data_IF_012250203260
#
_entry.id   IF_012250203260
#
_cell.length_a   1.000
_cell.length_b   1.000
_cell.length_c   1.000
_cell.angle_alpha   90.00
_cell.angle_beta   90.00
_cell.angle_gamma   90.00
#
_symmetry.space_group_name_H-M   'P 1'
#
loop_
_entity.id
_entity.type
_entity.pdbx_description
1 polymer ?
#
# COMPACT_ATOMS: atom_id res chain seq x y z
N UNK A 1 11.61 8.80 21.09
CA UNK A 1 9.85 9.00 20.57
C UNK A 1 10.50 7.50 19.66
N UNK A 2 8.88 6.74 19.69
CA UNK A 2 9.14 6.08 18.43
C UNK A 2 7.96 5.90 17.41
N UNK A 3 8.40 6.07 16.12
CA UNK A 3 7.93 6.13 14.89
C UNK A 3 7.71 4.61 14.25
N UNK A 4 6.25 5.05 14.30
CA UNK A 4 6.03 3.58 13.33
C UNK A 4 5.22 4.23 11.90
N UNK A 5 5.58 3.18 11.04
CA UNK A 5 5.18 3.33 9.40
C UNK A 5 5.00 2.04 9.68
N UNK A 6 3.65 2.38 9.24
CA UNK A 6 2.98 1.35 8.15
C UNK A 6 3.12 1.05 6.57
N UNK A 7 3.53 0.33 6.62
CA UNK A 7 4.03 -0.33 4.67
C UNK A 7 3.22 -1.38 4.03
N UNK A 8 2.79 -1.17 3.04
CA UNK A 8 1.92 -1.87 1.95
C UNK A 8 3.17 -3.05 1.54
N UNK A 9 2.70 -4.51 1.72
CA UNK A 9 3.78 -5.57 0.95
C UNK A 9 3.72 -4.96 -0.43
N UNK A 10 2.99 -4.69 -1.61
CA UNK A 10 3.17 -4.39 -2.52
C UNK A 10 4.26 -3.48 -3.31
N UNK A 11 4.19 -2.42 -2.36
CA UNK A 11 5.15 -1.49 -2.32
C UNK A 11 6.94 -1.62 -2.71
N UNK A 12 6.96 -3.08 -1.82
CA UNK A 12 8.70 -3.86 -1.79
C UNK A 12 9.37 -3.89 -3.74
N UNK A 13 8.22 -4.49 -3.98
CA UNK A 13 8.21 -4.51 -5.46
C UNK A 13 8.64 -3.16 -6.27
N UNK A 14 8.53 -2.11 -5.90
CA UNK A 14 8.99 -0.66 -6.49
C UNK A 14 10.43 -0.61 -6.79
N UNK A 15 10.85 -0.45 -7.91
CA UNK A 15 12.52 0.29 -7.96
C UNK A 15 12.71 1.68 -7.61
N UNK A 16 11.78 2.59 -7.34
CA UNK A 16 11.79 3.69 -6.94
C UNK A 16 11.14 4.79 -7.16
N UNK A 17 10.94 5.60 -6.40
CA UNK A 17 9.46 6.81 -6.23
C UNK A 17 9.36 7.22 -4.87
N UNK A 18 8.23 8.24 -5.02
CA UNK A 18 7.68 9.03 -3.82
C UNK A 18 6.39 8.32 -3.31
N UNK A 19 6.95 7.89 -1.75
CA UNK A 19 5.97 7.34 -0.92
C UNK A 19 4.88 8.43 -0.38
N UNK A 20 3.88 7.86 -0.85
CA UNK A 20 2.42 8.65 -0.95
C UNK A 20 1.62 8.16 0.54
N UNK A 21 1.29 8.63 1.20
CA UNK A 21 0.17 8.20 2.76
C UNK A 21 -0.37 9.23 3.19
N UNK A 22 -0.35 8.92 4.71
CA UNK A 22 -0.97 9.62 5.56
C UNK A 22 -0.21 9.93 6.85
N UNK A 23 -0.11 11.11 7.59
CA UNK A 23 0.15 11.01 8.99
C UNK A 23 -1.11 11.11 9.78
N UNK A 24 -0.73 10.27 11.05
CA UNK A 24 -2.00 9.57 11.83
C UNK A 24 -1.92 11.27 12.80
N UNK A 25 -2.93 11.80 12.85
CA UNK A 25 -3.21 13.03 13.65
C UNK A 25 -3.20 12.20 14.80
N UNK A 26 -2.31 13.24 16.00
CA UNK A 26 -1.84 12.78 17.10
C UNK A 26 -1.21 11.60 17.80
N UNK A 27 -0.43 10.73 16.61
CA UNK A 27 0.46 9.65 16.87
C UNK A 27 1.61 9.69 15.63
N UNK A 28 2.52 9.09 16.54
CA UNK A 28 3.98 9.39 16.24
C UNK A 28 4.07 8.17 14.79
N UNK A 29 2.84 7.96 13.56
CA UNK A 29 2.67 7.22 12.97
C UNK A 29 2.41 7.43 11.53
N UNK A 30 2.81 6.99 10.89
CA UNK A 30 2.67 6.97 9.02
C UNK A 30 1.99 5.95 8.63
N UNK A 31 1.00 6.14 7.68
CA UNK A 31 0.69 4.78 6.81
C UNK A 31 1.13 5.13 5.42
N UNK A 32 1.99 4.53 5.23
CA UNK A 32 2.03 4.56 3.61
C UNK A 32 1.24 3.84 2.73
N UNK A 33 0.67 4.07 1.49
CA UNK A 33 -0.66 3.79 0.50
C UNK A 33 -0.01 3.38 -0.49
N UNK A 34 0.85 4.10 -1.11
CA UNK A 34 1.34 3.67 -2.50
C UNK A 34 3.06 4.33 -2.91
N UNK A 35 3.32 3.57 -3.89
CA UNK A 35 4.83 4.39 -4.41
C UNK A 35 4.12 5.04 -5.67
N UNK A 36 4.32 6.10 -6.03
CA UNK A 36 4.79 6.55 -7.22
C UNK A 36 6.03 6.29 -7.94
N UNK A 37 5.94 6.02 -8.95
CA UNK A 37 6.75 4.89 -9.92
C UNK A 37 8.06 6.62 -10.77
N UNK A 38 8.95 6.30 -10.66
CA UNK A 38 9.93 7.10 -10.96
C UNK A 38 9.82 6.43 -12.45
N UNK A 39 10.31 7.28 -13.48
CA UNK A 39 9.83 8.85 -13.24
C UNK A 39 8.37 9.68 -13.31
N UNK A 40 8.30 10.76 -13.06
CA UNK A 40 7.13 11.87 -13.27
C UNK A 40 7.39 13.06 -13.08
N UNK A 41 6.08 13.74 -13.00
CA UNK A 41 6.55 15.24 -13.16
C UNK A 41 5.78 16.03 -11.59
N UNK A 42 6.49 16.54 -10.50
CA UNK A 42 5.83 16.88 -9.69
C UNK A 42 4.88 17.39 -9.75
N UNK A 43 4.97 18.45 -10.65
CA UNK A 43 3.20 19.37 -10.93
C UNK A 43 2.01 18.17 -11.12
N UNK A 44 2.43 17.25 -11.64
CA UNK A 44 1.62 16.14 -11.77
C UNK A 44 0.99 15.24 -10.82
N UNK A 45 1.76 14.88 -9.73
CA UNK A 45 1.92 14.52 -8.53
C UNK A 45 0.91 15.26 -7.69
N UNK A 46 1.14 16.78 -7.49
CA UNK A 46 0.30 17.25 -6.32
C UNK A 46 -0.76 17.49 -6.84
N UNK A 47 -1.31 17.86 -8.52
CA UNK A 47 -2.29 17.73 -8.54
C UNK A 47 -3.42 16.39 -9.06
N UNK A 48 -2.46 15.21 -8.62
CA UNK A 48 -3.49 13.86 -8.60
C UNK A 48 -3.71 13.51 -6.85
N UNK A 49 -2.46 13.43 -6.07
CA UNK A 49 -3.23 13.91 -4.47
C UNK A 49 -4.27 14.82 -4.34
N UNK A 50 -3.87 16.13 -4.46
CA UNK A 50 -5.37 17.34 -4.47
C UNK A 50 -6.93 16.86 -5.15
N UNK A 51 -6.72 16.22 -6.67
CA UNK A 51 -8.04 15.18 -6.86
C UNK A 51 -8.53 14.28 -5.73
N UNK A 52 -7.31 13.41 -5.44
CA UNK A 52 -8.13 12.17 -4.75
C UNK A 52 -8.31 12.69 -3.06
N UNK A 53 -7.23 13.73 -3.08
CA UNK A 53 -7.96 14.23 -1.56
C UNK A 53 -9.42 14.65 -1.42
N UNK A 54 -9.78 14.97 -2.48
CA UNK A 54 -11.28 15.89 -3.10
C UNK A 54 -12.42 14.75 -3.00
N UNK A 55 -11.81 13.91 -3.53
CA UNK A 55 -12.45 12.24 -3.45
C UNK A 55 -12.67 11.53 -2.74
N UNK A 56 -11.96 11.29 -1.66
CA UNK A 56 -11.62 10.74 -0.23
C UNK A 56 -10.97 11.39 1.19
N UNK A 57 -11.75 10.97 2.10
CA UNK A 57 -11.66 11.98 2.92
C UNK A 57 -10.34 11.52 3.61
N UNK A 58 -9.01 11.22 3.48
CA UNK A 58 -8.02 11.48 3.44
C UNK A 58 -6.89 12.43 3.37
N UNK A 59 -6.22 13.33 4.30
CA UNK A 59 -5.49 13.84 3.98
C UNK A 59 -4.02 12.98 3.27
N UNK A 60 -4.11 13.11 2.25
CA UNK A 60 -3.05 12.34 1.15
C UNK A 60 -2.14 13.06 0.80
N UNK A 61 -0.69 12.60 1.10
CA UNK A 61 0.19 13.76 1.40
C UNK A 61 1.50 12.59 1.00
N UNK A 62 2.77 13.22 0.03
CA UNK A 62 4.28 12.67 0.05
C UNK A 62 5.19 12.69 1.51
N UNK A 63 5.04 11.48 1.97
CA UNK A 63 5.41 11.46 3.17
C UNK A 63 6.90 10.95 2.67
N UNK A 64 7.74 10.76 1.25
CA UNK A 64 9.18 10.97 1.01
C UNK A 64 9.39 10.03 0.11
N UNK A 65 10.78 8.90 -0.36
CA UNK A 65 11.14 8.58 -1.06
C UNK A 65 11.49 7.22 -0.62
N UNK A 66 11.10 6.69 -1.58
CA UNK A 66 11.73 4.79 -1.80
C UNK A 66 12.52 4.54 -2.71
N UNK A 67 13.65 3.71 -2.38
CA UNK A 67 14.51 3.32 -3.33
C UNK A 67 14.79 1.70 -3.40
N UNK A 68 14.99 1.13 -4.06
CA UNK A 68 15.85 -0.07 -4.56
C UNK A 68 16.79 -0.05 -5.46
N UNK A 69 18.24 0.21 -4.48
CA UNK A 69 19.26 0.11 -4.86
C UNK A 69 19.56 -0.46 -6.50
N UNK A 70 20.16 -0.45 -7.07
CA UNK A 70 20.94 -1.28 -8.38
C UNK A 70 22.01 -0.72 -8.75
N UNK A 71 22.90 -1.91 -9.42
CA UNK A 71 24.19 -1.63 -9.45
C UNK A 71 24.26 -0.83 -10.34
N UNK A 72 25.07 0.20 -10.70
CA UNK A 72 25.43 1.17 -11.26
C UNK A 72 24.40 2.60 -11.63
N UNK A 73 23.19 2.88 -10.61
CA UNK A 73 22.69 4.00 -10.11
C UNK A 73 23.40 4.54 -8.92
N UNK A 74 24.15 5.53 -9.16
CA UNK A 74 24.61 6.44 -8.10
C UNK A 74 23.87 7.28 -7.86
N UNK A 75 23.49 8.01 -7.36
CA UNK A 75 22.85 9.37 -6.82
C UNK A 75 20.76 9.40 -6.62
N UNK A 76 20.16 8.15 -7.03
CA UNK A 76 19.00 7.92 -7.16
C UNK A 76 18.34 8.60 -5.59
N UNK A 77 19.13 7.91 -4.87
CA UNK A 77 18.54 8.34 -3.21
C UNK A 77 18.53 10.10 -2.95
N UNK A 78 19.75 10.82 -3.76
CA UNK A 78 20.17 12.04 -3.69
C UNK A 78 18.52 13.16 -4.42
N UNK A 79 18.71 11.96 -5.37
CA UNK A 79 17.67 13.14 -6.07
C UNK A 79 16.18 13.14 -5.53
N UNK A 80 15.87 12.03 -5.26
CA UNK A 80 14.41 11.55 -4.64
C UNK A 80 14.64 12.54 -3.16
N UNK A 81 15.54 12.56 -2.46
CA UNK A 81 15.57 13.59 -1.44
C UNK A 81 15.28 14.72 -1.73
N UNK A 82 15.87 15.19 -2.51
CA UNK A 82 16.01 16.99 -3.16
C UNK A 82 14.70 16.88 -3.57
N UNK A 83 13.67 16.27 -3.86
CA UNK A 83 12.20 16.44 -4.10
C UNK A 83 11.49 17.16 -2.73
N UNK A 84 12.47 16.74 -1.74
CA UNK A 84 11.48 17.26 0.06
C UNK A 84 11.51 19.17 -0.06
N UNK A 85 12.28 19.39 -0.66
CA UNK A 85 12.23 21.13 -1.46
C UNK A 85 10.93 21.00 -2.25
N UNK A 86 10.32 20.39 -2.90
CA UNK A 86 9.14 20.30 -3.80
C UNK A 86 7.55 20.60 -2.83
N UNK A 87 7.94 19.16 -1.99
CA UNK A 87 6.96 18.26 -1.37
C UNK A 87 6.98 18.95 0.39
N UNK A 88 6.46 20.53 0.74
CA UNK A 88 6.18 20.62 2.23
C UNK A 88 6.47 20.10 3.40
N UNK A 89 6.58 18.87 3.71
CA UNK A 89 6.62 17.92 5.02
C UNK A 89 7.45 18.45 6.01
N UNK A 90 6.61 18.36 7.54
CA UNK A 90 7.39 18.56 8.61
C UNK A 90 9.03 17.37 8.82
N UNK A 91 8.06 16.09 8.65
CA UNK A 91 9.46 14.53 8.97
C UNK A 91 9.19 14.48 6.78
N UNK A 92 10.59 13.62 6.38
CA UNK A 92 10.72 13.19 5.06
C UNK A 92 11.30 11.89 5.31
N UNK A 93 10.64 10.97 5.12
CA UNK A 93 11.05 9.34 5.23
C UNK A 93 11.65 8.87 3.93
N UNK A 94 13.21 8.39 4.44
CA UNK A 94 13.84 7.77 3.04
C UNK A 94 13.82 6.48 3.69
N UNK A 95 13.08 5.93 2.52
CA UNK A 95 13.39 4.30 2.62
C UNK A 95 13.77 3.40 1.67
N UNK A 96 14.86 2.49 2.04
CA UNK A 96 15.35 1.66 1.00
C UNK A 96 15.72 -0.03 1.66
N UNK A 97 15.74 -0.40 -0.09
CA UNK A 97 15.80 -1.75 0.70
C UNK A 97 17.15 -2.00 0.18
N UNK A 98 17.90 -2.95 0.93
CA UNK A 98 19.39 -3.38 0.88
C UNK A 98 19.36 -4.71 -0.51
N UNK A 99 19.90 -4.67 -1.45
CA UNK A 99 20.05 -5.92 -2.32
C UNK A 99 20.36 -7.47 -1.53
N UNK A 100 19.43 -8.36 -1.92
CA UNK A 100 19.73 -9.32 -1.39
C UNK A 100 19.19 -10.23 -0.22
N UNK A 101 18.83 -8.73 0.85
CA UNK A 101 18.42 -8.95 2.27
C UNK A 101 16.84 -8.63 2.15
N UNK A 102 16.53 -9.09 3.29
CA UNK A 102 14.64 -9.20 3.63
C UNK A 102 14.57 -7.67 4.39
N UNK A 103 15.85 -7.29 4.57
CA UNK A 103 15.97 -5.94 5.91
C UNK A 103 15.17 -4.38 5.14
N UNK A 104 15.10 -3.25 5.52
CA UNK A 104 15.03 -2.22 4.79
C UNK A 104 15.68 -1.46 5.34
N UNK A 105 16.53 -0.01 5.17
CA UNK A 105 17.15 0.98 5.47
C UNK A 105 16.12 1.80 5.81
N UNK A 106 15.99 2.37 6.27
CA UNK A 106 15.10 3.45 6.83
C UNK A 106 15.86 5.11 7.52
N UNK A 107 16.06 6.40 7.17
CA UNK A 107 15.93 7.58 7.46
C UNK A 107 14.95 8.47 7.58
N UNK A 108 15.07 9.31 8.27
CA UNK A 108 14.04 10.20 9.13
C UNK A 108 14.98 11.71 8.56
N UNK A 109 14.27 12.51 7.61
CA UNK A 109 14.94 13.87 7.67
C UNK A 109 14.14 14.70 8.10
N UNK A 110 14.30 15.78 8.98
CA UNK A 110 13.70 16.97 9.27
C UNK A 110 13.83 17.97 8.41
N UNK A 111 12.55 18.92 7.77
CA UNK A 111 13.11 19.92 7.06
C UNK A 111 13.97 20.86 7.86
N UNK A 112 14.60 21.07 8.62
CA UNK A 112 15.56 21.68 9.55
C UNK A 112 17.36 21.23 9.11
N UNK A 113 17.23 19.91 8.41
CA UNK A 113 18.59 19.16 8.05
C UNK A 113 18.84 18.43 9.11
N UNK A 114 18.46 18.53 10.21
CA UNK A 114 18.71 17.30 11.12
C UNK A 114 17.97 16.14 11.08
N UNK A 115 19.47 15.04 10.81
CA UNK A 115 18.92 13.69 10.50
C UNK A 115 18.23 12.94 11.97
N UNK A 116 16.99 12.82 11.69
CA UNK A 116 16.81 12.62 13.24
C UNK A 116 17.16 10.79 13.95
N UNK A 117 17.08 9.81 12.13
CA UNK A 117 17.06 8.38 12.71
C UNK A 117 17.73 8.00 11.56
N UNK A 118 19.02 6.96 12.15
CA UNK A 118 19.20 5.70 11.02
C UNK A 118 19.04 4.46 11.84
N UNK A 119 18.74 3.55 11.42
CA UNK A 119 18.68 2.27 11.41
C UNK A 119 19.17 1.23 10.70
N UNK A 120 20.71 1.02 11.18
CA UNK A 120 21.26 0.15 10.09
C UNK A 120 20.26 -1.47 11.64
N UNK A 121 19.90 -2.25 10.45
CA UNK A 121 19.71 -3.36 11.49
C UNK A 121 21.16 -4.32 11.96
N UNK A 122 22.14 -3.64 12.49
CA UNK A 122 23.33 -4.59 13.10
C UNK A 122 22.91 -5.12 14.50
N UNK A 123 22.73 -6.62 14.13
CA UNK A 123 22.43 -7.34 15.88
C UNK A 123 23.37 -7.12 16.78
N UNK A 124 22.70 -6.27 18.02
CA UNK A 124 23.22 -6.32 19.66
C UNK A 124 24.15 -4.71 19.78
N UNK A 125 23.45 -3.60 19.89
CA UNK A 125 23.94 -3.33 21.48
C UNK A 125 23.17 -2.45 21.85
N UNK A 126 22.68 -2.79 24.05
CA UNK A 126 21.75 -1.83 24.07
C UNK A 126 22.24 -1.12 24.87
N UNK A 127 22.63 -0.05 24.03
CA UNK A 127 22.50 1.62 24.74
C UNK A 127 22.76 3.00 23.86
N UNK A 128 21.33 3.03 23.05
CA UNK A 128 20.98 4.68 23.14
C UNK A 128 19.44 4.21 23.36
N UNK A 129 19.13 5.23 23.39
CA UNK A 129 18.00 6.08 24.54
C UNK A 129 17.44 7.29 22.62
N UNK A 130 18.21 6.10 21.63
CA UNK A 130 17.72 6.72 20.07
C UNK A 130 16.22 7.11 19.83
N UNK A 131 15.71 8.03 19.84
CA UNK A 131 14.05 7.37 18.63
C UNK A 131 14.33 6.26 17.84
N UNK A 132 12.93 5.53 18.21
CA UNK A 132 12.96 4.05 17.49
C UNK A 132 12.27 4.15 16.13
N UNK A 133 12.47 3.43 15.20
CA UNK A 133 11.62 3.81 14.10
C UNK A 133 10.98 1.86 14.17
N UNK A 134 9.79 2.06 14.27
CA UNK A 134 9.42 0.15 13.72
C UNK A 134 8.61 -0.08 12.57
N UNK A 135 9.30 -0.04 11.26
CA UNK A 135 8.11 -0.73 10.34
C UNK A 135 7.32 -2.10 10.30
N UNK A 136 5.95 -1.44 10.13
CA UNK A 136 5.10 -2.57 10.62
C UNK A 136 4.71 -2.92 9.26
N UNK A 137 4.72 -4.20 8.27
CA UNK A 137 3.74 -4.28 6.70
C UNK A 137 2.55 -5.04 7.30
N UNK A 138 1.64 -4.42 5.87
CA UNK A 138 0.56 -4.94 5.95
C UNK A 138 0.47 -5.49 4.60
N UNK A 139 -0.58 -6.07 4.28
CA UNK A 139 -1.50 -7.08 3.52
C UNK A 139 -2.74 -5.74 3.30
N UNK A 140 -2.61 -5.34 2.10
CA UNK A 140 -3.30 -4.10 1.53
C UNK A 140 -5.04 -4.57 1.51
N UNK A 141 -4.65 -5.88 0.82
CA UNK A 141 -5.95 -6.63 0.54
C UNK A 141 -6.32 -7.47 1.47
N UNK A 142 -5.53 -7.69 2.50
CA UNK A 142 -6.04 -8.01 3.71
C UNK A 142 -7.40 -6.87 4.62
N UNK A 143 -6.21 -5.29 4.63
CA UNK A 143 -7.03 -4.41 4.53
C UNK A 143 -8.64 -3.56 4.30
N UNK A 144 -8.62 -4.07 2.91
CA UNK A 144 -9.84 -3.98 2.33
C UNK A 144 -10.35 -5.11 2.46
N UNK A 145 -10.28 -6.51 2.51
CA UNK A 145 -11.38 -7.45 2.93
C UNK A 145 -11.77 -7.52 4.70
N UNK A 146 -11.47 -6.81 5.78
CA UNK A 146 -12.00 -6.61 6.93
C UNK A 146 -13.30 -5.36 6.58
N UNK A 147 -12.86 -4.56 5.39
CA UNK A 147 -14.50 -3.65 5.34
C UNK A 147 -15.61 -3.99 4.70
N UNK A 148 -15.27 -5.27 4.52
CA UNK A 148 -16.94 -6.25 4.11
C UNK A 148 -17.28 -6.34 5.38
N UNK A 149 -16.78 -6.55 6.29
CA UNK A 149 -16.95 -6.75 7.88
C UNK A 149 -17.05 -5.88 8.80
N UNK A 150 -17.51 -4.99 8.36
CA UNK A 150 -17.47 -3.93 9.72
C UNK A 150 -18.07 -3.81 10.76
N UNK A 151 -17.25 -3.97 11.88
CA UNK A 151 -17.44 -4.14 13.27
C UNK A 151 -18.99 -3.35 13.19
N UNK A 152 -19.73 -3.78 13.36
CA UNK A 152 -20.85 -2.66 13.72
C UNK A 152 -20.63 -2.76 15.59
N UNK A 153 -20.39 -0.82 15.37
CA UNK A 153 -20.55 -0.05 16.17
C UNK A 153 -21.87 0.09 16.93
N UNK A 154 -21.85 -0.68 17.46
CA UNK A 154 -23.26 -1.12 18.32
C UNK A 154 -23.79 -0.02 19.16
N UNK A 155 -24.32 0.70 18.04
CA UNK A 155 -25.66 1.64 19.00
C UNK A 155 -25.07 3.08 19.70
N UNK A 156 -23.91 2.87 19.81
CA UNK A 156 -23.10 4.11 21.29
C UNK A 156 -22.43 4.84 20.05
N UNK A 157 -22.68 5.88 20.23
CA UNK A 157 -21.90 7.56 20.49
C UNK A 157 -21.02 7.21 21.48
N UNK A 158 -20.32 6.72 21.20
CA UNK A 158 -18.67 6.41 22.08
C UNK A 158 -17.84 7.71 21.57
N UNK A 159 -17.58 8.81 22.84
CA UNK A 159 -16.54 9.30 22.89
C UNK A 159 -15.22 8.72 22.65
N UNK A 160 -14.98 7.77 22.52
CA UNK A 160 -13.69 7.15 22.51
C UNK A 160 -13.09 7.18 20.89
N UNK A 161 -11.90 7.71 21.10
CA UNK A 161 -10.58 8.16 20.53
C UNK A 161 -10.46 6.83 19.59
N UNK A 162 -10.57 6.63 17.96
CA UNK A 162 -10.43 5.35 17.43
C UNK A 162 -8.94 4.90 17.60
N UNK A 163 -8.94 3.72 17.64
CA UNK A 163 -7.15 3.40 17.87
C UNK A 163 -6.31 3.32 16.94
N UNK A 164 -5.01 3.98 17.11
CA UNK A 164 -3.99 3.69 16.09
C UNK A 164 -4.43 2.80 14.72
N UNK A 165 -4.84 1.62 15.26
CA UNK A 165 -4.58 0.24 13.69
C UNK A 165 -6.00 0.72 13.56
N UNK A 166 -7.03 0.92 13.84
CA UNK A 166 -8.55 1.30 13.23
C UNK A 166 -8.52 2.54 12.54
N UNK A 167 -7.86 3.55 12.52
CA UNK A 167 -7.65 4.82 11.68
C UNK A 167 -6.44 4.26 10.59
N UNK A 168 -5.83 3.16 10.73
CA UNK A 168 -4.97 2.53 9.67
C UNK A 168 -5.90 1.91 8.64
N UNK A 169 -6.48 1.17 9.20
CA UNK A 169 -7.60 0.56 8.27
C UNK A 169 -8.57 1.51 7.76
N UNK A 170 -9.08 2.36 8.65
CA UNK A 170 -10.12 3.31 7.55
C UNK A 170 -9.06 4.14 6.89
N UNK A 171 -7.91 4.43 6.86
CA UNK A 171 -6.85 5.51 6.15
C UNK A 171 -7.24 4.50 4.90
N UNK A 172 -6.34 3.25 4.86
CA UNK A 172 -6.20 2.43 4.14
C UNK A 172 -7.70 2.14 3.02
N UNK A 173 -8.82 1.89 3.85
CA UNK A 173 -10.42 1.54 3.06
C UNK A 173 -10.85 2.91 1.87
N UNK A 174 -10.34 4.33 2.96
CA UNK A 174 -10.84 5.48 2.36
C UNK A 174 -10.24 5.68 0.51
N UNK A 175 -8.40 5.13 0.63
CA UNK A 175 -7.65 5.62 -0.49
C UNK A 175 -7.69 4.78 -1.16
N UNK A 176 -8.62 3.65 -1.39
CA UNK A 176 -8.88 2.89 -2.41
C UNK A 176 -8.61 2.97 -4.10
N UNK A 177 -9.26 4.52 -4.38
CA UNK A 177 -8.76 4.43 -5.25
C UNK A 177 -7.11 5.35 -5.92
N UNK A 178 -6.42 4.78 -5.31
CA UNK A 178 -4.74 4.63 -5.31
C UNK A 178 -4.30 3.54 -5.96
N UNK A 179 -4.73 2.65 -5.64
CA UNK A 179 -4.53 0.96 -5.76
C UNK A 179 -5.30 0.33 -6.31
N UNK A 180 -6.58 0.61 -6.79
CA UNK A 180 -7.84 -0.46 -6.99
C UNK A 180 -7.91 -0.41 -8.69
N UNK A 181 -6.93 0.86 -9.34
CA UNK A 181 -7.64 0.75 -11.06
C UNK A 181 -6.01 -0.27 -11.38
N UNK A 182 -6.44 -1.19 -11.54
CA UNK A 182 -5.62 -2.28 -12.31
C UNK A 182 -5.97 -2.40 -13.72
N UNK A 183 -5.11 -1.06 -14.42
CA UNK A 183 -5.26 -1.35 -16.00
C UNK A 183 -4.21 -0.72 -16.33
N UNK A 184 -3.10 -1.44 -16.19
CA UNK A 184 -1.74 -1.28 -17.05
C UNK A 184 -1.85 0.28 -17.23
N UNK A 185 -1.11 0.82 -16.21
CA UNK A 185 -0.13 2.40 -16.50
C UNK A 185 -0.23 3.54 -17.18
N UNK A 186 -2.27 3.12 -17.66
CA UNK A 186 -3.02 4.59 -18.20
C UNK A 186 -3.41 5.43 -17.15
N UNK A 187 -2.77 5.46 -16.15
CA UNK A 187 -2.95 6.38 -15.13
C UNK A 187 -1.71 7.84 -15.20
N UNK A 188 -2.40 9.10 -14.97
CA UNK A 188 -1.20 10.27 -15.31
C UNK A 188 0.09 10.19 -14.10
N UNK A 189 0.25 8.88 -13.34
CA UNK A 189 1.25 8.68 -12.55
C UNK A 189 1.51 7.00 -12.45
N UNK A 190 2.61 7.00 -12.80
CA UNK A 190 2.42 5.21 -12.60
C UNK A 190 2.53 4.78 -10.56
N UNK A 191 1.87 4.19 -10.68
CA UNK A 191 1.18 3.66 -8.59
C UNK A 191 1.42 2.24 -8.76
N UNK A 192 2.23 1.91 -7.39
CA UNK A 192 2.10 0.86 -7.02
C UNK A 192 0.92 -0.03 -6.59
N UNK A 193 0.53 -0.99 -7.46
CA UNK A 193 -0.80 -1.72 -7.43
C UNK A 193 -0.74 -3.19 -6.67
N UNK A 194 -1.64 -3.17 -6.15
CA UNK A 194 -1.48 -4.82 -5.62
C UNK A 194 -1.88 -5.58 -7.07
N UNK A 195 -0.78 -6.47 -7.00
CA UNK A 195 -1.37 -7.47 -8.31
C UNK A 195 -1.47 -8.88 -7.75
N UNK A 196 -2.79 -9.34 -7.99
CA UNK A 196 -2.72 -11.01 -7.55
C UNK A 196 -1.94 -11.89 -7.89
N UNK A 197 -0.95 -11.47 -8.61
CA UNK A 197 0.09 -12.84 -8.86
C UNK A 197 -0.32 -14.37 -9.76
N UNK A 198 -1.37 -13.75 -10.29
CA UNK A 198 -2.54 -14.43 -10.97
C UNK A 198 -2.82 -15.87 -10.47
N UNK A 199 -3.18 -15.36 -9.18
CA UNK A 199 -4.08 -16.30 -8.19
C UNK A 199 -5.56 -16.14 -8.48
N UNK A 200 -5.77 -14.59 -8.79
CA UNK A 200 -7.70 -14.82 -9.28
C UNK A 200 -7.89 -15.46 -10.75
N UNK A 201 -6.89 -15.46 -11.52
CA UNK A 201 -6.89 -16.43 -12.98
C UNK A 201 -7.35 -18.31 -11.96
N UNK A 202 -5.94 -18.54 -11.05
CA UNK A 202 -6.41 -19.56 -10.42
C UNK A 202 -7.39 -20.25 -9.80
N UNK A 203 -8.12 -19.11 -9.03
CA UNK A 203 -9.39 -19.34 -8.12
C UNK A 203 -10.59 -19.53 -9.43
N UNK A 204 -10.73 -18.78 -10.74
CA UNK A 204 -11.34 -18.73 -11.35
C UNK A 204 -11.39 -19.85 -12.25
N UNK A 205 -10.09 -20.66 -12.51
CA UNK A 205 -9.75 -21.95 -13.25
C UNK A 205 -10.54 -22.82 -12.17
N UNK A 206 -10.31 -22.86 -10.92
CA UNK A 206 -11.00 -24.10 -9.58
C UNK A 206 -12.20 -23.84 -9.45
N UNK A 207 -12.89 -22.55 -9.57
CA UNK A 207 -13.73 -22.46 -9.77
C UNK A 207 -14.70 -23.62 -11.02
N UNK A 208 -14.02 -23.00 -12.34
CA UNK A 208 -14.51 -23.75 -13.39
C UNK A 208 -14.78 -25.12 -13.31
N UNK A 209 -13.41 -25.42 -12.93
CA UNK A 209 -13.37 -26.56 -12.57
C UNK A 209 -14.25 -27.26 -11.90
N UNK A 210 -14.41 -27.02 -10.69
CA UNK A 210 -15.58 -27.27 -9.66
C UNK A 210 -17.06 -27.52 -10.19
N UNK A 211 -17.12 -26.29 -11.31
CA UNK A 211 -18.59 -26.51 -11.87
C UNK A 211 -19.15 -26.68 -12.68
N UNK A 212 -17.90 -27.69 -13.90
CA UNK A 212 -17.66 -28.21 -15.08
C UNK A 212 -18.89 -29.72 -14.23
N UNK A 213 -18.65 -30.54 -13.22
CA UNK A 213 -19.38 -31.90 -12.95
C UNK A 213 -20.66 -31.82 -12.95
N UNK A 214 -21.33 -30.51 -12.03
CA UNK A 214 -22.32 -30.52 -12.07
C UNK A 214 -23.40 -30.15 -13.25
N UNK A 215 -22.58 -28.84 -14.12
CA UNK A 215 -22.83 -28.53 -15.17
C UNK A 215 -23.21 -30.11 -16.42
N UNK A 216 -22.08 -30.97 -16.40
CA UNK A 216 -22.01 -31.71 -17.05
C UNK A 216 -23.50 -33.17 -16.95
N UNK A 217 -23.58 -32.98 -15.36
CA UNK A 217 -24.85 -33.47 -15.18
C UNK A 217 -26.06 -33.00 -15.56
N UNK A 218 -26.09 -31.75 -15.56
CA UNK A 218 -27.44 -31.00 -15.84
C UNK A 218 -27.94 -31.32 -16.98
N UNK A 219 -26.73 -30.93 -17.57
CA UNK A 219 -26.70 -31.03 -19.44
C UNK A 219 -26.91 -32.32 -19.61
N UNK A 220 -26.92 -33.70 -18.79
CA UNK A 220 -26.77 -34.64 -19.38
C UNK A 220 -28.50 -35.33 -19.29
N UNK A 221 -29.19 -34.30 -17.61
CA UNK A 221 -30.13 -34.36 -17.44
C UNK A 221 -31.22 -33.88 -18.72
N UNK A 222 -31.26 -32.73 -19.10
CA UNK A 222 -31.64 -31.87 -19.98
C UNK A 222 -32.12 -32.95 -21.18
N UNK A 223 -30.70 -33.08 -21.85
CA UNK A 223 -30.26 -34.12 -23.22
C UNK A 223 -31.59 -35.48 -22.63
N UNK A 224 -31.55 -36.30 -21.96
CA UNK A 224 -32.62 -37.14 -21.26
C UNK A 224 -33.58 -37.06 -21.41
N UNK A 225 -34.23 -35.58 -21.21
CA UNK A 225 -35.28 -35.37 -21.04
C UNK A 225 -36.68 -35.02 -22.26
N UNK A 226 -35.38 -34.45 -22.92
CA UNK A 226 -35.27 -34.01 -24.32
C UNK A 226 -35.71 -35.28 -25.41
N UNK A 227 -34.97 -36.25 -24.99
CA UNK A 227 -34.59 -37.45 -26.04
C UNK A 227 -36.14 -38.02 -25.73
N UNK A 228 -36.52 -38.06 -24.06
CA UNK A 228 -37.98 -38.56 -23.79
C UNK A 228 -38.96 -37.84 -24.20
N UNK A 229 -38.83 -36.69 -24.32
CA UNK A 229 -40.24 -36.34 -25.48
C UNK A 229 -40.34 -35.91 -26.98
N UNK A 230 -39.05 -36.30 -27.12
CA UNK A 230 -38.97 -36.59 -28.58
C UNK A 230 -39.48 -38.10 -29.25
N UNK A 231 -39.16 -39.05 -28.17
CA UNK A 231 -39.53 -40.41 -28.59
C UNK A 231 -40.98 -40.80 -28.20
N UNK A 232 -41.81 -39.78 -27.40
CA UNK A 232 -43.30 -39.58 -27.35
C UNK A 232 -44.06 -39.06 -28.44
#
# INVERSE_FOLDING_TARGET
>A
MVLKIFFPQCCNTADSGLLVGHWIPGHNSAVVLAVIHYPFIPGQVKKYLSELQSQTQVDLTVLGSWSMPKEGQEGMDSFLKDLSTIFPQKCWLQLSREIGKRGFTCQVVQNNGKLLLDQEQKNGDESSKGDKIILIHYDQRKVMLSQLHPVQDAGQKSDIEPSELRLVFQTVAQSQPLFFLDKYDDGPLKLTHWQSEGREASIIAELLKQASVPVCIFLTWLLSLWQWLCSF
#
